data_IF_087789132548
#
_entry.id   IF_087789132548
#
_cell.length_a   1.000
_cell.length_b   1.000
_cell.length_c   1.000
_cell.angle_alpha   90.00
_cell.angle_beta   90.00
_cell.angle_gamma   90.00
#
_symmetry.space_group_name_H-M   'P 1'
#
loop_
_entity.id
_entity.type
_entity.pdbx_description
1 polymer ?
#
# COMPACT_ATOMS: atom_id res chain seq x y z
N UNK A 1 -16.69 20.57 70.25
CA UNK A 1 -16.02 21.46 69.52
C UNK A 1 -16.43 22.08 68.17
N UNK A 2 -16.44 23.51 68.54
CA UNK A 2 -17.04 24.61 67.07
C UNK A 2 -15.77 24.43 66.30
N UNK A 3 -15.97 23.85 64.72
CA UNK A 3 -15.13 24.19 63.85
C UNK A 3 -15.73 25.97 63.16
N UNK A 4 -14.57 27.15 63.84
CA UNK A 4 -14.48 28.23 63.21
C UNK A 4 -14.43 28.53 61.95
N UNK A 5 -15.28 29.26 61.92
CA UNK A 5 -15.35 29.99 59.96
C UNK A 5 -14.06 31.19 59.75
N UNK A 6 -13.45 31.02 58.91
CA UNK A 6 -13.06 31.93 57.95
C UNK A 6 -11.79 32.40 58.13
N UNK A 7 -10.99 31.78 57.15
CA UNK A 7 -10.28 33.01 56.27
C UNK A 7 -9.02 32.53 55.34
N UNK A 8 -9.44 33.10 53.93
CA UNK A 8 -8.10 33.52 53.45
C UNK A 8 -7.84 32.42 52.63
N UNK A 9 -8.72 31.92 51.11
CA UNK A 9 -8.11 32.00 49.61
C UNK A 9 -8.54 33.60 48.47
N UNK A 10 -7.38 33.85 48.82
CA UNK A 10 -7.44 34.40 47.50
C UNK A 10 -7.51 33.85 46.59
N UNK A 11 -8.48 33.33 45.85
CA UNK A 11 -8.63 32.60 44.57
C UNK A 11 -8.81 33.68 43.75
N UNK A 12 -8.31 34.03 43.25
CA UNK A 12 -8.27 35.07 41.72
C UNK A 12 -9.18 34.43 40.88
N UNK A 13 -9.72 33.38 40.85
CA UNK A 13 -10.42 32.26 40.07
C UNK A 13 -11.63 32.41 40.41
N UNK A 14 -13.06 32.90 39.28
CA UNK A 14 -14.31 32.66 39.80
C UNK A 14 -14.67 31.23 40.05
N UNK A 15 -15.22 31.74 40.91
CA UNK A 15 -16.24 30.55 41.81
C UNK A 15 -17.43 29.93 40.38
N UNK A 16 -16.98 28.65 39.89
CA UNK A 16 -17.76 28.23 38.84
C UNK A 16 -18.76 27.44 39.40
N UNK A 17 -20.02 26.62 39.02
CA UNK A 17 -20.72 26.49 39.67
C UNK A 17 -20.28 24.98 38.88
N UNK A 18 -20.82 23.62 39.53
CA UNK A 18 -20.39 22.26 38.90
C UNK A 18 -20.63 21.77 37.67
N UNK A 19 -22.15 22.83 36.99
CA UNK A 19 -22.89 22.83 36.17
C UNK A 19 -21.96 23.36 34.69
N UNK A 20 -21.11 24.66 35.41
CA UNK A 20 -20.27 24.85 34.44
C UNK A 20 -18.99 24.42 34.47
N UNK A 21 -18.49 23.82 35.16
CA UNK A 21 -17.25 23.29 35.15
C UNK A 21 -17.46 21.82 34.10
N UNK A 22 -19.03 21.16 34.07
CA UNK A 22 -19.55 19.76 33.84
C UNK A 22 -19.31 20.34 32.22
N UNK A 23 -19.99 21.59 31.83
CA UNK A 23 -20.16 22.10 30.15
C UNK A 23 -19.12 22.97 29.72
N UNK A 24 -18.12 22.92 30.20
CA UNK A 24 -16.95 23.24 30.03
C UNK A 24 -16.26 23.02 28.75
N UNK A 25 -16.01 23.73 27.49
CA UNK A 25 -15.22 22.89 26.77
C UNK A 25 -14.06 22.24 26.33
N UNK A 26 -13.30 22.00 27.71
CA UNK A 26 -12.48 21.38 27.64
C UNK A 26 -12.61 19.75 28.55
N UNK A 27 -14.12 19.87 28.29
CA UNK A 27 -14.72 18.53 28.58
C UNK A 27 -15.44 17.83 27.58
N UNK A 28 -15.03 18.30 26.24
CA UNK A 28 -15.84 17.92 24.66
C UNK A 28 -14.49 16.60 24.75
N UNK A 29 -15.43 15.44 25.21
CA UNK A 29 -15.11 14.07 24.73
C UNK A 29 -14.08 14.31 23.67
N UNK A 30 -12.61 14.00 23.98
CA UNK A 30 -11.62 13.82 22.64
C UNK A 30 -11.83 12.06 21.85
N UNK A 31 -12.61 12.83 20.36
CA UNK A 31 -13.15 11.80 19.78
C UNK A 31 -11.84 10.17 19.66
N UNK A 32 -12.86 9.51 19.95
CA UNK A 32 -12.02 7.95 20.66
C UNK A 32 -11.54 7.66 19.10
N UNK A 33 -10.72 7.07 19.12
CA UNK A 33 -9.92 6.34 17.62
C UNK A 33 -10.99 5.37 17.51
N UNK A 34 -11.41 5.30 16.01
CA UNK A 34 -12.80 4.26 15.82
C UNK A 34 -11.85 3.69 14.85
N UNK A 35 -11.87 2.32 14.33
CA UNK A 35 -12.02 1.53 13.37
C UNK A 35 -12.66 1.74 11.96
N UNK A 36 -12.29 2.08 10.84
CA UNK A 36 -12.61 2.37 9.03
C UNK A 36 -12.48 1.04 8.36
N UNK A 37 -13.42 0.65 8.24
CA UNK A 37 -13.03 0.03 6.58
C UNK A 37 -12.75 1.10 5.47
N UNK A 38 -11.76 0.30 4.92
CA UNK A 38 -11.52 1.48 3.62
C UNK A 38 -10.85 0.61 2.55
N UNK A 39 -11.86 1.21 1.39
CA UNK A 39 -11.00 0.19 0.06
C UNK A 39 -9.75 1.21 -0.27
N UNK A 40 -8.39 0.68 -0.61
CA UNK A 40 -7.59 1.86 -1.31
C UNK A 40 -7.65 0.87 -3.09
N UNK A 41 -7.82 1.95 -3.88
CA UNK A 41 -7.88 1.51 -5.26
C UNK A 41 -6.76 2.52 -6.05
N UNK A 42 -5.27 1.38 -6.39
CA UNK A 42 -4.67 2.34 -7.30
C UNK A 42 -4.71 1.61 -8.62
N UNK A 43 -3.47 2.03 -10.00
CA UNK A 43 -3.51 1.63 -11.11
C UNK A 43 -1.96 1.44 -10.97
N UNK A 44 -1.20 0.88 -10.98
CA UNK A 44 -0.04 0.83 -10.94
C UNK A 44 0.71 0.76 -12.64
N UNK A 45 2.14 1.04 -13.01
CA UNK A 45 2.37 0.49 -14.22
C UNK A 45 3.91 0.39 -13.34
N UNK A 46 4.83 -1.05 -14.30
CA UNK A 46 5.83 -0.61 -14.03
C UNK A 46 6.60 -1.38 -15.22
N UNK A 47 8.23 -0.76 -15.80
CA UNK A 47 8.54 -1.39 -17.03
C UNK A 47 9.54 -2.63 -16.24
N UNK A 48 9.50 -3.27 -16.89
CA UNK A 48 10.30 -4.71 -16.86
C UNK A 48 10.85 -4.88 -18.02
N UNK A 49 12.39 -6.00 -18.11
CA UNK A 49 12.50 -6.67 -19.27
C UNK A 49 12.31 -8.09 -18.90
N UNK A 50 11.97 -9.20 -19.20
CA UNK A 50 11.36 -9.98 -19.77
C UNK A 50 11.81 -10.92 -20.50
N UNK A 51 12.26 -12.58 -20.36
CA UNK A 51 12.66 -12.89 -21.32
C UNK A 51 11.80 -13.57 -22.14
N UNK A 52 11.77 -13.71 -23.65
CA UNK A 52 10.47 -14.57 -24.65
C UNK A 52 11.35 -15.59 -25.55
N UNK A 53 10.64 -16.15 -25.90
CA UNK A 53 11.61 -17.58 -27.28
C UNK A 53 10.59 -17.69 -27.67
N UNK A 54 9.26 -16.97 -27.95
CA UNK A 54 8.30 -17.39 -28.87
C UNK A 54 8.07 -16.40 -29.92
N UNK A 55 9.10 -15.42 -29.98
CA UNK A 55 9.25 -14.10 -30.61
C UNK A 55 9.09 -15.18 -32.56
N UNK A 56 8.79 -14.24 -33.23
CA UNK A 56 9.12 -14.69 -35.60
C UNK A 56 10.16 -13.77 -35.54
N UNK A 57 11.00 -14.62 -36.53
CA UNK A 57 12.13 -13.62 -37.04
C UNK A 57 11.66 -13.63 -38.45
N UNK A 58 11.59 -12.32 -38.86
CA UNK A 58 11.53 -11.95 -40.49
C UNK A 58 12.60 -12.13 -41.07
N UNK A 59 13.08 -12.33 -41.92
CA UNK A 59 14.33 -12.10 -43.21
C UNK A 59 13.92 -11.15 -44.26
N UNK A 60 14.43 -10.30 -44.20
CA UNK A 60 14.13 -9.15 -45.56
C UNK A 60 15.38 -8.73 -46.23
N UNK A 61 15.23 -8.27 -46.93
CA UNK A 61 16.49 -7.50 -48.04
C UNK A 61 15.58 -6.16 -47.91
N UNK A 62 17.13 -5.34 -47.71
CA UNK A 62 16.70 -3.58 -47.82
C UNK A 62 16.76 -3.08 -49.55
N UNK A 63 16.84 -1.97 -49.29
CA UNK A 63 16.74 -1.42 -50.57
C UNK A 63 18.22 -1.80 -51.15
N UNK A 64 19.44 -1.85 -50.77
CA UNK A 64 20.61 -2.20 -51.18
C UNK A 64 21.29 -3.40 -51.36
N UNK A 65 20.03 -4.49 -51.01
CA UNK A 65 20.48 -5.86 -51.55
C UNK A 65 20.86 -6.41 -50.43
N UNK A 66 21.25 -5.93 -49.00
CA UNK A 66 21.63 -6.76 -47.77
C UNK A 66 20.50 -7.37 -47.27
N UNK A 67 21.05 -8.38 -46.50
CA UNK A 67 19.86 -9.18 -45.80
C UNK A 67 19.82 -8.56 -44.21
N UNK A 68 18.68 -8.43 -43.95
CA UNK A 68 18.28 -7.64 -42.93
C UNK A 68 17.56 -8.89 -41.85
N UNK A 69 17.56 -8.80 -40.95
CA UNK A 69 16.41 -9.70 -39.94
C UNK A 69 15.99 -9.06 -38.58
N UNK A 70 14.25 -8.88 -39.11
CA UNK A 70 13.86 -8.01 -38.14
C UNK A 70 12.63 -9.26 -36.54
N UNK A 71 13.09 -8.96 -35.27
CA UNK A 71 12.31 -9.62 -34.76
C UNK A 71 11.06 -9.03 -34.22
N UNK A 72 10.43 -9.70 -34.28
CA UNK A 72 8.57 -9.55 -34.36
C UNK A 72 8.11 -10.10 -32.61
N UNK A 73 7.77 -9.57 -31.49
CA UNK A 73 7.01 -9.57 -30.65
C UNK A 73 5.68 -9.58 -30.96
N UNK A 74 5.33 -9.30 -31.63
CA UNK A 74 3.57 -9.09 -31.85
C UNK A 74 2.89 -10.19 -31.00
N UNK A 75 3.57 -11.24 -31.61
CA UNK A 75 2.35 -12.83 -30.89
C UNK A 75 3.32 -13.25 -30.23
N UNK A 76 3.68 -12.76 -29.14
CA UNK A 76 4.43 -13.56 -28.38
C UNK A 76 3.55 -13.53 -27.04
N UNK A 77 3.68 -14.47 -26.32
CA UNK A 77 3.01 -14.34 -24.54
C UNK A 77 3.21 -13.95 -23.85
N UNK A 78 3.73 -11.78 -23.87
CA UNK A 78 4.09 -11.19 -22.85
C UNK A 78 3.46 -11.53 -21.48
N UNK A 79 2.17 -11.60 -21.42
CA UNK A 79 0.88 -12.13 -20.43
C UNK A 79 1.88 -12.91 -19.29
N UNK A 80 2.02 -14.76 -20.26
CA UNK A 80 2.45 -15.54 -19.77
C UNK A 80 3.99 -15.19 -19.14
N UNK A 81 5.05 -15.00 -20.18
CA UNK A 81 6.48 -14.57 -19.88
C UNK A 81 6.53 -13.77 -18.54
N UNK A 82 5.56 -12.81 -18.34
CA UNK A 82 5.57 -11.76 -17.13
C UNK A 82 5.69 -12.81 -15.72
N UNK A 83 4.18 -13.45 -15.97
CA UNK A 83 3.56 -13.88 -14.63
C UNK A 83 4.91 -15.30 -14.37
N UNK A 84 5.55 -15.92 -15.25
CA UNK A 84 6.87 -16.63 -14.99
C UNK A 84 7.69 -16.46 -14.65
N UNK A 85 7.89 -14.93 -14.70
CA UNK A 85 9.12 -14.31 -14.41
C UNK A 85 9.25 -12.90 -13.06
N UNK A 86 8.14 -12.50 -13.16
CA UNK A 86 8.10 -11.40 -12.26
C UNK A 86 6.58 -11.85 -11.49
N UNK A 87 7.06 -11.47 -10.02
CA UNK A 87 5.91 -11.89 -8.99
C UNK A 87 5.20 -10.48 -9.04
N UNK A 88 3.84 -10.66 -9.07
CA UNK A 88 2.89 -9.74 -9.22
C UNK A 88 2.28 -9.40 -7.83
N UNK A 89 1.41 -7.77 -7.53
CA UNK A 89 1.86 -7.72 -5.93
C UNK A 89 0.25 -8.71 -5.29
N UNK A 90 -0.56 -8.92 -5.71
CA UNK A 90 -1.37 -10.20 -5.33
C UNK A 90 -1.01 -11.36 -4.96
N UNK A 91 0.03 -11.83 -5.81
CA UNK A 91 0.85 -12.88 -5.62
C UNK A 91 2.23 -12.60 -4.61
N UNK A 92 2.46 -11.69 -4.27
CA UNK A 92 3.44 -11.25 -3.68
C UNK A 92 3.56 -11.78 -1.87
N UNK A 93 2.25 -11.70 -1.39
CA UNK A 93 2.16 -11.62 0.12
C UNK A 93 2.61 -13.60 0.12
N UNK A 94 1.75 -14.60 -0.81
CA UNK A 94 2.14 -15.97 -0.65
C UNK A 94 3.42 -16.42 -1.20
N UNK A 95 4.35 -15.73 -1.90
CA UNK A 95 5.53 -15.89 -2.39
C UNK A 95 6.66 -15.78 -0.97
N UNK A 96 6.08 -14.74 -0.63
CA UNK A 96 7.31 -13.74 0.53
C UNK A 96 6.50 -14.26 1.99
N UNK A 97 5.95 -14.37 2.41
CA UNK A 97 5.23 -15.79 3.73
C UNK A 97 6.12 -15.98 4.39
N UNK A 98 6.53 -17.64 3.23
CA UNK A 98 7.36 -18.35 4.00
C UNK A 98 8.71 -17.71 4.25
N UNK A 99 9.20 -16.70 3.32
CA UNK A 99 10.95 -16.42 3.37
C UNK A 99 10.55 -15.10 4.39
N UNK A 100 9.66 -14.79 4.87
CA UNK A 100 9.82 -13.53 5.79
C UNK A 100 9.00 -14.24 7.21
N UNK A 101 8.48 -15.49 7.75
CA UNK A 101 7.74 -15.90 8.86
C UNK A 101 9.32 -16.46 9.35
N UNK A 102 10.37 -17.26 8.84
CA UNK A 102 11.16 -17.63 10.22
C UNK A 102 12.35 -16.72 10.03
N UNK A 103 11.87 -15.18 9.78
CA UNK A 103 12.99 -14.17 10.14
C UNK A 103 12.57 -13.51 11.57
N UNK A 104 13.37 -13.27 12.55
CA UNK A 104 13.20 -12.56 13.06
C UNK A 104 12.72 -10.93 13.31
N UNK A 105 12.80 -10.93 11.99
CA UNK A 105 12.00 -9.29 11.54
C UNK A 105 10.73 -8.81 11.56
N UNK A 106 10.89 -8.56 13.09
CA UNK A 106 8.88 -8.47 13.53
C UNK A 106 8.31 -7.17 12.70
N UNK A 107 9.36 -5.75 11.88
CA UNK A 107 9.12 -5.16 11.11
C UNK A 107 8.52 -5.53 9.85
N UNK A 108 9.54 -6.53 8.95
CA UNK A 108 9.19 -7.60 8.11
C UNK A 108 7.86 -7.93 7.96
N UNK A 109 7.53 -8.96 9.36
CA UNK A 109 6.36 -9.25 9.03
C UNK A 109 5.25 -8.14 9.34
N UNK A 110 4.70 -7.53 9.90
CA UNK A 110 4.17 -6.14 9.86
C UNK A 110 3.76 -5.77 8.30
N UNK A 111 4.95 -5.29 8.10
CA UNK A 111 4.76 -4.47 6.10
C UNK A 111 4.45 -5.39 5.18
N UNK A 112 4.59 -6.89 6.21
CA UNK A 112 4.09 -8.22 4.81
C UNK A 112 2.38 -8.35 5.01
N UNK A 113 1.87 -8.00 6.27
CA UNK A 113 0.41 -8.17 5.72
C UNK A 113 -0.21 -6.89 4.94
N UNK A 114 0.38 -5.89 4.95
CA UNK A 114 -0.09 -4.75 4.01
C UNK A 114 -0.19 -5.42 2.92
N UNK A 115 0.85 -6.46 2.28
CA UNK A 115 0.33 -7.40 0.93
C UNK A 115 -0.58 -8.08 0.56
N UNK A 116 -1.29 -8.26 1.73
CA UNK A 116 -2.26 -9.88 1.68
C UNK A 116 -3.68 -8.80 1.51
N UNK A 117 -4.51 -9.78 0.23
CA UNK A 117 -5.72 -9.60 0.09
C UNK A 117 -6.15 -8.37 -1.03
N UNK A 118 -4.88 -7.91 -1.60
CA UNK A 118 -4.82 -7.23 -3.00
C UNK A 118 -5.43 -8.34 -4.12
N UNK A 119 -6.42 -6.72 -4.89
CA UNK A 119 -7.05 -7.55 -6.03
C UNK A 119 -6.71 -6.63 -7.23
N UNK A 120 -5.84 -8.05 -8.08
CA UNK A 120 -5.39 -7.19 -9.60
C UNK A 120 -6.93 -7.41 -10.55
N UNK A 121 -7.67 -5.72 -10.22
CA UNK A 121 -8.40 -5.26 -10.91
C UNK A 121 -8.38 -5.24 -12.98
N UNK A 122 -7.48 -5.33 -12.80
CA UNK A 122 -6.47 -5.10 -14.57
C UNK A 122 -5.18 -5.20 -15.11
N UNK A 123 -4.82 -6.53 -15.54
CA UNK A 123 -3.80 -6.80 -16.10
C UNK A 123 -3.26 -6.68 -17.70
N UNK A 124 -2.82 -5.83 -18.31
CA UNK A 124 -2.13 -5.14 -19.47
C UNK A 124 -0.81 -5.10 -19.48
N UNK A 125 -0.14 -5.98 -20.92
CA UNK A 125 0.93 -5.56 -21.34
C UNK A 125 1.24 -5.25 -22.23
N UNK A 126 2.11 -3.96 -22.34
CA UNK A 126 2.47 -2.80 -23.31
C UNK A 126 3.54 -3.11 -24.13
N UNK A 127 3.94 -3.39 -25.73
CA UNK A 127 5.71 -3.53 -25.83
C UNK A 127 6.17 -2.00 -25.65
N UNK A 128 6.94 -1.82 -25.02
CA UNK A 128 7.51 -0.36 -24.85
C UNK A 128 8.23 0.14 -26.11
#
# INVERSE_FOLDING_TARGET
MNYNTSSGINSNCPVMSQSDWDNAPWNEDVSKPRKVEVTVSMTLSKTVEIEVSDYTVEKGVDEEGFPITHLDFSECDLKQAVKDQITLPDEAYDKLHHAVYYTEDYSAQERLEDLKDWNVDDFEVVLG
#
